data_IF_922744007167
#
_entry.id   IF_922744007167
#
_cell.length_a   1.000
_cell.length_b   1.000
_cell.length_c   1.000
_cell.angle_alpha   90.00
_cell.angle_beta   90.00
_cell.angle_gamma   90.00
#
_symmetry.space_group_name_H-M   'P 1'
#
loop_
_entity.id
_entity.type
_entity.pdbx_description
1 polymer ?
#
# COMPACT_ATOMS: atom_id res chain seq x y z
N UNK A 1 -41.79 -44.07 10.25
CA UNK A 1 -41.48 -45.62 10.27
C UNK A 1 -40.12 -45.56 8.88
N UNK A 2 -38.99 -45.97 9.42
CA UNK A 2 -38.20 -46.48 10.45
C UNK A 2 -36.70 -45.91 10.92
N UNK A 3 -36.23 -45.17 11.79
CA UNK A 3 -36.35 -45.80 13.15
C UNK A 3 -34.41 -46.87 13.03
N UNK A 4 -33.73 -46.69 13.85
CA UNK A 4 -32.12 -46.74 14.23
C UNK A 4 -31.31 -47.19 13.82
N UNK A 5 -29.98 -46.50 14.19
CA UNK A 5 -29.02 -46.92 15.15
C UNK A 5 -28.32 -46.02 16.33
N UNK A 6 -28.09 -46.80 17.14
CA UNK A 6 -27.78 -45.85 18.30
C UNK A 6 -26.50 -46.31 18.25
N UNK A 7 -25.36 -45.09 18.43
CA UNK A 7 -24.13 -44.57 19.09
C UNK A 7 -23.94 -43.77 20.38
N UNK A 8 -23.81 -44.18 21.53
CA UNK A 8 -23.90 -43.51 22.41
C UNK A 8 -22.34 -44.01 22.87
N UNK A 9 -21.52 -42.92 22.88
CA UNK A 9 -20.64 -43.16 23.06
C UNK A 9 -19.74 -41.85 23.66
N UNK A 10 -20.25 -41.51 25.01
CA UNK A 10 -20.00 -39.96 25.90
C UNK A 10 -18.33 -40.45 26.03
N UNK A 11 -16.83 -40.08 25.75
CA UNK A 11 -15.70 -39.65 26.32
C UNK A 11 -15.49 -38.39 26.39
N UNK A 12 -15.51 -37.94 27.78
CA UNK A 12 -15.34 -36.53 27.89
C UNK A 12 -13.47 -36.39 27.78
N UNK A 13 -13.07 -35.95 27.33
CA UNK A 13 -11.28 -35.26 27.61
C UNK A 13 -11.11 -33.92 27.52
N UNK A 14 -11.64 -33.74 28.50
CA UNK A 14 -10.92 -31.68 28.56
C UNK A 14 -9.31 -32.17 28.95
N UNK A 15 -8.51 -31.39 27.63
CA UNK A 15 -7.34 -31.09 27.47
C UNK A 15 -7.41 -28.90 27.23
N UNK A 16 -7.41 -28.53 28.52
CA UNK A 16 -6.82 -27.28 28.37
C UNK A 16 -5.43 -27.16 27.81
N UNK A 17 -4.83 -26.77 27.04
CA UNK A 17 -3.48 -25.46 27.16
C UNK A 17 -3.41 -25.05 26.14
N UNK A 18 -3.41 -23.75 25.90
CA UNK A 18 -2.85 -22.69 25.38
C UNK A 18 -1.74 -22.67 24.98
N UNK A 19 -1.28 -22.83 23.18
CA UNK A 19 -0.36 -22.52 23.16
C UNK A 19 -0.52 -21.82 21.44
N UNK A 20 -0.65 -20.44 21.52
CA UNK A 20 -0.17 -19.49 20.55
C UNK A 20 0.70 -19.87 20.06
N UNK A 21 1.72 -19.89 19.06
CA UNK A 21 2.73 -19.72 18.59
C UNK A 21 2.81 -19.20 17.05
N UNK A 22 3.02 -18.14 17.22
CA UNK A 22 3.41 -16.81 16.22
C UNK A 22 4.77 -17.34 15.60
N UNK A 23 4.53 -17.62 14.47
CA UNK A 23 6.06 -18.23 14.06
C UNK A 23 6.85 -16.66 13.12
N UNK A 24 7.29 -16.31 13.81
CA UNK A 24 8.14 -15.16 13.28
C UNK A 24 9.20 -15.63 12.31
N UNK A 25 8.97 -15.22 11.32
CA UNK A 25 9.87 -15.41 9.70
C UNK A 25 10.99 -14.44 9.71
N UNK A 26 12.36 -15.82 10.54
CA UNK A 26 13.71 -14.92 10.52
C UNK A 26 14.23 -15.20 8.88
N UNK A 27 15.04 -14.27 8.31
CA UNK A 27 16.21 -14.09 7.14
C UNK A 27 16.99 -15.47 7.22
N UNK A 28 17.53 -15.64 6.40
CA UNK A 28 18.53 -16.78 6.13
C UNK A 28 20.09 -15.80 7.02
N UNK A 29 19.87 -14.95 7.50
CA UNK A 29 21.08 -14.91 8.63
C UNK A 29 20.69 -14.16 9.65
N UNK A 30 19.84 -14.74 10.57
CA UNK A 30 18.97 -14.50 11.68
C UNK A 30 19.14 -13.10 12.57
N UNK A 31 18.77 -12.55 11.75
CA UNK A 31 18.37 -11.30 11.82
C UNK A 31 16.68 -10.73 12.40
N UNK A 32 15.78 -10.49 13.08
CA UNK A 32 15.00 -10.11 13.65
C UNK A 32 14.78 -8.92 12.22
N UNK A 33 13.96 -9.21 11.58
CA UNK A 33 13.22 -8.07 10.77
C UNK A 33 12.73 -7.36 11.43
N UNK A 34 13.11 -5.91 11.47
CA UNK A 34 12.09 -4.85 12.29
C UNK A 34 11.06 -4.38 10.77
N UNK A 35 10.54 -4.81 11.03
CA UNK A 35 8.24 -4.46 10.84
C UNK A 35 8.87 -3.30 11.29
N UNK A 36 9.15 -2.12 10.18
CA UNK A 36 8.71 -0.85 10.39
C UNK A 36 7.39 -0.86 10.43
N UNK A 37 6.89 -0.53 12.04
CA UNK A 37 5.51 -0.42 12.25
C UNK A 37 4.51 0.51 11.52
N UNK A 38 3.80 -0.49 10.60
CA UNK A 38 3.11 0.46 10.19
C UNK A 38 1.99 0.55 11.43
N UNK A 39 1.43 1.31 12.37
CA UNK A 39 0.22 1.50 13.47
C UNK A 39 -0.76 0.66 12.43
N UNK A 40 -1.07 -0.85 13.10
CA UNK A 40 -1.99 -1.32 13.18
C UNK A 40 -3.54 -0.42 13.50
N UNK A 41 -3.95 -0.05 12.80
CA UNK A 41 -5.29 0.08 12.70
C UNK A 41 -6.09 -0.88 12.14
N UNK A 42 -7.05 -1.68 12.38
CA UNK A 42 -7.86 -2.30 12.17
C UNK A 42 -8.80 -1.41 11.50
N UNK A 43 -8.71 -1.25 10.25
CA UNK A 43 -9.57 -0.89 9.46
C UNK A 43 -9.71 -1.18 8.32
N UNK A 44 -11.13 -1.91 7.60
CA UNK A 44 -11.37 -2.09 6.18
C UNK A 44 -10.70 -1.34 5.50
N UNK A 45 -9.57 -1.97 4.54
CA UNK A 45 -8.61 -1.00 4.03
C UNK A 45 -9.59 -0.35 2.64
N UNK A 46 -9.31 1.13 2.63
CA UNK A 46 -10.09 1.91 2.03
C UNK A 46 -9.44 0.77 -0.01
N UNK A 47 -10.64 0.29 -0.49
CA UNK A 47 -10.55 -0.29 -1.65
C UNK A 47 -9.57 0.29 -2.91
N UNK A 48 -9.85 1.63 -2.98
CA UNK A 48 -9.09 2.77 -3.86
C UNK A 48 -7.28 2.59 -3.20
N UNK A 49 -7.48 2.71 -1.93
CA UNK A 49 -5.82 2.70 -1.32
C UNK A 49 -5.37 1.43 -1.36
N UNK A 50 -5.88 0.43 -1.34
CA UNK A 50 -5.36 -1.14 -1.39
C UNK A 50 -5.03 -0.72 -3.17
N UNK A 51 -6.00 -0.90 -3.91
CA UNK A 51 -5.76 -0.49 -5.63
C UNK A 51 -4.55 0.49 -6.00
N UNK A 52 -4.35 1.36 -5.02
CA UNK A 52 -3.62 2.79 -5.40
C UNK A 52 -2.08 1.96 -5.00
N UNK A 53 -1.62 1.68 -3.97
CA UNK A 53 -0.79 0.41 -3.90
C UNK A 53 -0.26 -0.58 -4.51
N UNK A 54 -0.68 -1.24 -4.96
CA UNK A 54 -0.89 -2.19 -5.91
C UNK A 54 -0.05 -1.44 -7.38
N UNK A 55 -0.88 -0.85 -8.06
CA UNK A 55 -0.31 0.04 -9.13
C UNK A 55 0.84 0.74 -8.83
N UNK A 56 0.95 1.59 -7.60
CA UNK A 56 2.16 2.08 -7.17
C UNK A 56 3.59 1.45 -6.96
N UNK A 57 3.26 0.33 -6.57
CA UNK A 57 4.35 -0.91 -6.55
C UNK A 57 4.40 -1.66 -7.55
N UNK A 58 3.71 -1.97 -8.25
CA UNK A 58 3.62 -2.39 -9.76
C UNK A 58 3.54 -1.90 -10.81
N UNK A 59 2.64 -2.35 -11.48
CA UNK A 59 2.69 -1.32 -12.86
C UNK A 59 3.58 0.00 -12.77
N UNK A 60 3.43 0.61 -11.73
CA UNK A 60 4.03 2.26 -12.23
C UNK A 60 5.38 2.25 -11.48
N UNK A 61 6.01 1.16 -10.70
CA UNK A 61 7.13 0.83 -10.18
C UNK A 61 7.67 2.26 -9.54
N UNK A 62 6.64 2.72 -9.18
CA UNK A 62 6.95 4.18 -8.44
C UNK A 62 8.01 4.41 -7.40
N UNK A 63 8.12 3.20 -6.13
CA UNK A 63 8.87 2.69 -5.48
C UNK A 63 10.05 3.14 -5.83
N UNK A 64 10.86 2.90 -6.94
CA UNK A 64 12.02 2.74 -7.12
C UNK A 64 12.07 4.28 -7.46
N UNK A 65 12.14 5.34 -7.30
CA UNK A 65 12.15 6.71 -7.22
C UNK A 65 11.46 7.59 -6.09
N UNK A 66 10.83 7.07 -5.55
CA UNK A 66 9.85 7.95 -4.69
C UNK A 66 9.59 6.95 -3.50
N UNK A 67 10.38 7.42 -2.41
CA UNK A 67 10.26 6.73 -1.26
C UNK A 67 9.40 7.53 -0.24
N UNK A 68 8.68 7.25 1.04
CA UNK A 68 7.78 7.44 2.05
C UNK A 68 8.21 8.99 2.39
N UNK A 69 10.02 8.92 2.90
CA UNK A 69 9.77 10.18 4.07
C UNK A 69 11.65 10.40 3.06
N UNK A 70 11.97 9.66 2.34
CA UNK A 70 13.22 10.49 2.15
C UNK A 70 13.34 10.67 0.30
N UNK A 71 14.32 11.55 0.08
CA UNK A 71 13.92 12.06 -1.33
C UNK A 71 15.68 11.10 -1.99
N UNK A 72 14.91 10.35 -2.73
CA UNK A 72 16.10 9.60 -3.50
C UNK A 72 16.33 10.25 -5.01
N UNK A 73 15.70 9.78 -5.95
CA UNK A 73 15.92 10.05 -7.31
C UNK A 73 14.99 11.19 -7.30
N UNK A 74 13.42 10.85 -6.92
CA UNK A 74 12.45 11.66 -6.92
C UNK A 74 12.21 11.98 -5.23
N UNK A 75 11.71 13.06 -5.10
CA UNK A 75 11.23 13.63 -3.61
C UNK A 75 10.31 12.66 -3.09
N UNK A 76 10.40 12.82 -1.56
CA UNK A 76 9.43 11.90 -0.93
C UNK A 76 8.15 12.18 -0.84
N UNK A 77 7.35 10.88 -1.02
CA UNK A 77 5.96 11.16 -1.23
C UNK A 77 5.16 11.98 -0.10
N UNK A 78 5.51 12.09 1.08
CA UNK A 78 5.49 12.71 2.07
C UNK A 78 5.27 14.67 1.75
N UNK A 79 6.75 15.11 1.06
CA UNK A 79 7.71 15.84 0.41
C UNK A 79 6.51 16.52 -0.79
N UNK A 80 5.73 15.57 -1.64
CA UNK A 80 4.89 15.64 -2.67
C UNK A 80 3.80 15.83 -2.48
N UNK A 81 2.96 14.57 -1.45
CA UNK A 81 1.10 15.31 -0.59
C UNK A 81 1.32 16.66 -0.45
N UNK A 82 2.27 16.71 1.13
CA UNK A 82 2.29 18.34 1.63
C UNK A 82 2.18 19.73 0.61
N UNK A 83 2.66 19.23 -0.55
CA UNK A 83 2.79 20.45 -1.73
C UNK A 83 1.50 20.64 -1.77
N UNK A 84 1.03 19.27 -2.38
CA UNK A 84 -0.54 19.43 -3.36
C UNK A 84 -1.34 19.47 -2.74
N UNK A 85 -1.17 18.85 -1.48
CA UNK A 85 -2.68 19.54 -0.34
C UNK A 85 -2.11 21.00 0.19
N UNK A 86 -1.23 21.87 0.20
CA UNK A 86 -1.24 23.50 0.32
C UNK A 86 -1.49 24.00 -0.95
N UNK A 87 -1.52 23.38 -2.13
CA UNK A 87 -1.85 23.72 -3.22
C UNK A 87 -3.34 23.73 -4.14
N UNK A 88 -3.69 22.91 -3.34
CA UNK A 88 -5.24 22.14 -3.53
C UNK A 88 -5.00 21.50 -4.85
N UNK A 89 -4.56 20.97 -5.30
CA UNK A 89 -3.61 20.29 -7.05
C UNK A 89 -3.97 19.03 -7.18
N UNK A 90 -4.23 18.73 -7.82
CA UNK A 90 -4.49 16.67 -8.24
C UNK A 90 -3.16 16.51 -8.40
N UNK A 91 -2.93 15.45 -7.75
CA UNK A 91 -1.83 14.40 -8.51
C UNK A 91 -2.08 13.82 -9.58
N UNK A 92 -3.25 13.25 -9.20
CA UNK A 92 -4.07 12.22 -10.41
C UNK A 92 -3.91 12.84 -11.72
N UNK A 93 -4.37 14.25 -12.08
CA UNK A 93 -4.15 15.43 -12.71
C UNK A 93 -2.21 15.51 -13.35
N UNK A 94 -1.78 15.57 -12.54
CA UNK A 94 0.14 15.86 -12.91
C UNK A 94 0.06 14.58 -13.76
N UNK A 95 -0.08 14.03 -13.01
CA UNK A 95 0.72 12.38 -13.80
C UNK A 95 0.10 12.04 -15.10
N UNK A 96 -1.87 12.72 -15.17
CA UNK A 96 -1.67 12.70 -16.54
C UNK A 96 -1.62 13.33 -17.66
N UNK A 97 -0.74 14.53 -16.95
CA UNK A 97 0.15 15.46 -17.92
C UNK A 97 -0.58 16.73 -18.04
N UNK A 98 -1.57 17.22 -17.19
CA UNK A 98 -2.73 18.03 -17.33
C UNK A 98 -2.51 18.92 -16.14
N UNK A 99 -1.11 18.96 -15.09
CA UNK A 99 -0.97 19.49 -14.07
C UNK A 99 0.86 20.21 -14.36
N UNK A 100 1.44 21.32 -13.84
CA UNK A 100 2.38 21.81 -14.15
C UNK A 100 3.04 21.36 -13.02
N UNK A 101 4.53 21.26 -12.93
CA UNK A 101 5.52 20.54 -11.95
C UNK A 101 5.84 21.42 -10.65
N UNK A 102 4.60 21.62 -9.86
CA UNK A 102 4.67 22.15 -8.61
C UNK A 102 5.73 21.92 -7.38
N UNK A 103 6.27 20.29 -7.29
CA UNK A 103 7.12 20.00 -6.35
C UNK A 103 8.78 20.22 -7.03
N UNK A 104 9.45 19.90 -7.80
CA UNK A 104 10.84 19.56 -8.51
C UNK A 104 10.62 20.21 -9.77
N UNK A 105 10.67 21.14 -10.13
CA UNK A 105 10.75 21.36 -11.72
C UNK A 105 12.03 20.94 -12.21
N UNK A 106 13.17 20.87 -11.68
CA UNK A 106 14.49 20.52 -12.17
C UNK A 106 14.33 19.42 -12.56
N UNK A 107 13.94 18.40 -11.81
CA UNK A 107 13.62 16.82 -12.13
C UNK A 107 12.28 16.52 -13.23
N UNK A 108 11.39 17.55 -13.44
CA UNK A 108 10.08 17.14 -14.38
C UNK A 108 10.62 16.09 -15.54
N UNK A 109 10.86 16.47 -15.93
CA UNK A 109 11.37 15.96 -18.19
C UNK A 109 11.60 14.15 -17.29
N UNK A 110 12.71 13.89 -15.83
CA UNK A 110 12.57 13.05 -15.45
C UNK A 110 11.41 11.88 -15.58
N UNK A 111 10.80 13.06 -14.57
CA UNK A 111 8.99 12.33 -13.83
C UNK A 111 8.20 12.15 -15.28
N UNK A 112 8.10 13.34 -16.26
CA UNK A 112 7.34 12.84 -17.24
C UNK A 112 7.55 11.73 -18.19
N UNK A 113 8.71 11.15 -18.29
CA UNK A 113 9.11 9.77 -18.76
C UNK A 113 7.90 8.94 -18.35
N UNK A 114 7.68 8.93 -17.10
CA UNK A 114 6.77 7.74 -16.79
C UNK A 114 5.25 8.11 -17.53
N UNK A 115 5.09 9.44 -17.83
CA UNK A 115 3.96 9.84 -18.18
C UNK A 115 3.24 9.20 -18.94
N UNK A 116 3.86 8.05 -19.92
CA UNK A 116 3.43 6.89 -21.12
C UNK A 116 2.45 5.87 -20.15
N UNK A 117 3.03 5.63 -18.76
CA UNK A 117 2.62 4.18 -17.68
C UNK A 117 1.31 4.97 -17.55
N UNK A 118 0.97 6.35 -17.02
CA UNK A 118 -0.15 6.60 -16.25
C UNK A 118 -1.15 7.10 -17.64
N UNK A 119 -0.54 7.12 -17.64
CA UNK A 119 -1.73 8.27 -19.66
C UNK A 119 -2.85 6.68 -20.02
N UNK A 120 -2.00 5.74 -19.96
CA UNK A 120 -2.09 4.30 -20.06
C UNK A 120 -3.35 3.97 -19.19
N UNK A 121 -3.17 4.11 -17.93
CA UNK A 121 -4.37 4.18 -16.75
C UNK A 121 -5.67 4.92 -16.60
N UNK A 122 -6.32 3.91 -16.24
CA UNK A 122 -8.03 4.70 -16.39
C UNK A 122 -7.60 6.01 -15.17
N UNK A 123 -8.84 6.90 -15.52
CA UNK A 123 -8.70 7.92 -14.05
C UNK A 123 -8.95 7.52 -12.86
N UNK A 124 -9.70 6.59 -12.87
CA UNK A 124 -9.76 5.61 -11.42
C UNK A 124 -8.52 5.28 -11.09
N UNK A 125 -7.66 4.78 -11.78
CA UNK A 125 -6.11 3.80 -11.21
C UNK A 125 -5.57 5.81 -10.95
N UNK A 126 -5.57 6.43 -11.85
CA UNK A 126 -4.90 7.70 -11.10
C UNK A 126 -4.94 8.11 -10.03
N UNK A 127 -6.63 8.17 -10.13
CA UNK A 127 -7.18 8.74 -8.65
C UNK A 127 -6.88 7.52 -7.50
N UNK A 128 -6.76 6.13 -7.64
CA UNK A 128 -6.11 5.66 -6.80
C UNK A 128 -4.86 5.61 -5.86
N UNK A 129 -3.44 6.33 -7.37
CA UNK A 129 -2.55 6.15 -7.20
C UNK A 129 -2.43 7.56 -6.14
N UNK A 130 -3.50 9.17 -6.03
CA UNK A 130 -3.31 9.86 -5.54
C UNK A 130 -3.72 9.87 -4.32
N UNK A 131 -4.91 8.64 -4.05
CA UNK A 131 -5.17 8.77 -2.75
C UNK A 131 -3.80 7.69 -1.79
N UNK A 132 -3.81 7.00 -2.53
CA UNK A 132 -2.52 5.96 -1.98
C UNK A 132 -1.56 6.78 -1.66
N UNK A 133 -1.11 7.75 -2.43
CA UNK A 133 0.15 8.59 -1.87
C UNK A 133 0.04 9.81 -0.84
N UNK A 134 -1.54 10.34 -0.65
CA UNK A 134 -2.40 11.13 0.20
C UNK A 134 -2.14 10.29 1.62
N UNK A 135 -2.22 8.84 1.74
CA UNK A 135 -1.84 8.22 3.03
C UNK A 135 -0.93 8.37 3.80
N UNK A 136 0.56 8.63 3.30
CA UNK A 136 1.11 8.99 3.82
C UNK A 136 1.49 10.49 3.94
N UNK A 137 1.01 10.31 5.54
CA UNK A 137 0.88 11.88 6.07
C UNK A 137 1.87 12.63 6.18
#
# INVERSE_FOLDING_TARGET
MKFISKSLFVLVLVFSITNCSDKKETDKYGNTVEENSIPTTETTIDPLVAKGRELFEGKGTCTACHKPDVKVVGPSIKEITKIYKEKGASIASFINGEGEPIVDASQYEIMKANFVITKAMTSEERRALEIYMMSFE
#
